data_IF_326867917291
#
_entry.id   IF_326867917291
#
_cell.length_a   1.000
_cell.length_b   1.000
_cell.length_c   1.000
_cell.angle_alpha   90.00
_cell.angle_beta   90.00
_cell.angle_gamma   90.00
#
_symmetry.space_group_name_H-M   'P 1'
#
loop_
_entity.id
_entity.type
_entity.pdbx_description
1 polymer ?
#
# COMPACT_ATOMS: atom_id res chain seq x y z
N UNK A 1 -10.90 24.06 -22.24
CA UNK A 1 -10.97 22.59 -21.38
C UNK A 1 -10.91 23.79 -19.90
N UNK A 2 -12.08 23.15 -19.22
CA UNK A 2 -11.82 23.32 -17.37
C UNK A 2 -11.00 22.77 -17.40
N UNK A 3 -9.97 22.30 -16.18
CA UNK A 3 -9.04 21.67 -15.68
C UNK A 3 -10.16 20.98 -14.56
N UNK A 4 -9.57 19.77 -14.99
CA UNK A 4 -10.57 18.24 -13.52
C UNK A 4 -10.26 18.37 -12.51
N UNK A 5 -8.81 19.40 -12.07
CA UNK A 5 -8.08 19.86 -11.07
C UNK A 5 -8.03 21.32 -11.08
N UNK A 6 -7.82 21.61 -9.53
CA UNK A 6 -7.56 23.10 -9.71
C UNK A 6 -6.05 22.58 -9.12
N UNK A 7 -5.19 24.14 -9.79
CA UNK A 7 -3.93 24.09 -9.98
C UNK A 7 -3.23 23.68 -8.27
N UNK A 8 -3.75 23.56 -7.34
CA UNK A 8 -3.58 23.75 -5.55
C UNK A 8 -3.73 22.17 -5.70
N UNK A 9 -5.05 21.94 -5.74
CA UNK A 9 -4.97 20.20 -5.60
C UNK A 9 -4.21 19.23 -6.70
N UNK A 10 -4.15 19.80 -7.60
CA UNK A 10 -3.07 19.06 -8.49
C UNK A 10 -1.60 18.80 -8.02
N UNK A 11 -1.04 20.03 -7.44
CA UNK A 11 0.09 20.00 -6.88
C UNK A 11 -0.08 19.02 -5.36
N UNK A 12 -1.09 19.12 -4.37
CA UNK A 12 -0.98 18.59 -3.41
C UNK A 12 -1.07 17.10 -3.70
N UNK A 13 -2.12 16.63 -4.75
CA UNK A 13 -1.90 15.15 -5.01
C UNK A 13 -0.54 14.54 -5.51
N UNK A 14 0.21 15.20 -6.37
CA UNK A 14 1.11 15.35 -6.76
C UNK A 14 2.17 14.41 -5.67
N UNK A 15 2.35 15.78 -4.96
CA UNK A 15 3.06 15.38 -3.52
C UNK A 15 2.85 14.77 -2.88
N UNK A 16 1.74 14.13 -2.28
CA UNK A 16 0.76 13.17 -1.41
C UNK A 16 1.19 12.21 -2.53
N UNK A 17 0.69 11.93 -3.68
CA UNK A 17 1.04 10.48 -4.20
C UNK A 17 2.59 10.31 -4.26
N UNK A 18 3.48 11.57 -4.58
CA UNK A 18 4.54 10.83 -4.46
C UNK A 18 5.66 10.38 -3.39
N UNK A 19 5.14 11.17 -2.01
CA UNK A 19 5.41 10.53 -1.16
C UNK A 19 5.00 9.48 -0.28
N UNK A 20 3.85 9.14 0.07
CA UNK A 20 2.58 7.47 -0.75
C UNK A 20 3.70 6.19 -1.34
N UNK A 21 3.95 7.14 -2.64
CA UNK A 21 4.63 5.87 -3.47
C UNK A 21 6.43 5.95 -2.68
N UNK A 22 6.94 6.74 -2.32
CA UNK A 22 8.12 6.46 -1.62
C UNK A 22 8.30 5.56 -0.35
N UNK A 23 6.76 5.89 0.06
CA UNK A 23 7.01 4.84 2.23
C UNK A 23 6.89 3.53 1.32
N UNK A 24 5.89 3.24 0.21
CA UNK A 24 5.49 1.79 -0.67
C UNK A 24 6.84 1.35 -0.66
N UNK A 25 7.79 2.27 -1.67
CA UNK A 25 8.83 1.89 -2.45
C UNK A 25 9.89 1.59 -1.28
N UNK A 26 10.04 2.07 -0.24
CA UNK A 26 10.94 1.55 1.05
C UNK A 26 10.47 0.97 1.43
N UNK A 27 9.39 0.59 2.28
CA UNK A 27 8.96 -0.85 3.11
C UNK A 27 9.56 -1.86 1.91
N UNK A 28 8.56 -1.71 0.73
CA UNK A 28 8.53 -2.83 -0.20
C UNK A 28 10.25 -3.45 -0.52
N UNK A 29 11.00 -2.57 -0.53
CA UNK A 29 12.58 -2.64 -0.78
C UNK A 29 13.06 -3.50 0.91
N UNK A 30 12.61 -3.17 2.27
CA UNK A 30 12.83 -3.59 3.71
C UNK A 30 12.03 -4.67 3.84
N UNK A 31 11.11 -5.59 3.12
CA UNK A 31 10.49 -6.89 2.97
C UNK A 31 10.85 -7.87 2.25
N UNK A 32 11.29 -7.28 1.21
CA UNK A 32 11.78 -7.83 -0.15
C UNK A 32 13.25 -8.31 0.43
N UNK A 33 14.50 -7.50 1.33
CA UNK A 33 15.81 -7.96 2.04
C UNK A 33 15.87 -8.87 2.83
N UNK A 34 14.83 -8.80 3.74
CA UNK A 34 14.55 -9.62 4.98
C UNK A 34 13.62 -10.87 4.29
N UNK A 35 12.90 -11.21 3.15
CA UNK A 35 12.71 -12.15 2.51
C UNK A 35 13.97 -13.31 1.98
N UNK A 36 14.87 -11.97 1.26
CA UNK A 36 15.59 -12.38 0.58
C UNK A 36 16.59 -13.45 1.55
N UNK A 37 17.28 -12.43 2.64
CA UNK A 37 17.47 -12.84 3.57
C UNK A 37 17.29 -14.36 4.06
N UNK A 38 16.14 -14.65 4.65
CA UNK A 38 15.73 -15.54 5.40
C UNK A 38 15.10 -16.71 4.17
N UNK A 39 15.03 -16.26 3.42
CA UNK A 39 14.91 -17.85 1.92
C UNK A 39 16.30 -18.34 1.55
N UNK A 40 16.77 -17.17 1.48
CA UNK A 40 18.15 -17.63 0.40
C UNK A 40 19.74 -17.91 0.83
N UNK A 41 19.81 -16.74 2.21
CA UNK A 41 20.67 -16.38 2.88
C UNK A 41 21.23 -17.34 4.14
N UNK A 42 20.32 -17.03 5.24
CA UNK A 42 19.68 -18.13 6.65
C UNK A 42 18.29 -18.93 6.01
N UNK A 43 18.39 -19.62 5.18
CA UNK A 43 17.45 -20.65 5.34
C UNK A 43 16.64 -20.53 6.79
N UNK A 44 15.17 -20.68 6.86
CA UNK A 44 14.88 -21.27 8.28
C UNK A 44 15.32 -20.51 9.53
N UNK A 45 15.94 -18.87 9.25
CA UNK A 45 16.01 -18.34 10.39
C UNK A 45 14.75 -17.21 10.55
N UNK A 46 14.21 -17.54 12.10
CA UNK A 46 12.84 -16.98 12.76
C UNK A 46 12.85 -15.40 12.75
N UNK A 47 14.33 -14.52 12.61
CA UNK A 47 14.68 -13.48 12.59
C UNK A 47 14.67 -12.65 11.53
N UNK A 48 14.27 -11.62 10.96
CA UNK A 48 14.60 -11.01 10.16
C UNK A 48 16.33 -10.12 10.17
N UNK A 49 16.72 -9.66 8.92
CA UNK A 49 18.22 -8.82 9.13
C UNK A 49 17.56 -7.64 9.36
N UNK A 50 16.48 -7.31 9.77
CA UNK A 50 15.99 -5.60 9.75
C UNK A 50 14.65 -5.99 10.72
N UNK A 51 15.03 -5.89 11.91
CA UNK A 51 13.92 -6.23 12.95
C UNK A 51 12.94 -4.72 13.22
N UNK A 52 11.98 -4.43 12.42
CA UNK A 52 11.13 -3.22 12.54
C UNK A 52 9.72 -3.80 13.30
N UNK A 53 8.51 -2.70 13.83
CA UNK A 53 7.35 -3.61 14.41
C UNK A 53 6.97 -3.93 13.57
N UNK A 54 6.37 -4.97 13.07
CA UNK A 54 5.21 -5.11 12.07
C UNK A 54 5.48 -5.47 10.60
N UNK A 55 6.98 -5.55 10.40
CA UNK A 55 7.63 -5.59 9.51
C UNK A 55 7.89 -7.34 9.40
N UNK A 56 7.50 -8.16 8.23
CA UNK A 56 7.93 -9.52 8.25
C UNK A 56 9.47 -9.79 8.15
N UNK A 57 9.56 -11.28 8.33
CA UNK A 57 10.76 -11.64 8.36
C UNK A 57 11.02 -12.58 6.84
N UNK A 58 9.71 -12.99 6.29
CA UNK A 58 9.65 -13.59 5.55
C UNK A 58 8.75 -13.58 4.13
N UNK A 59 8.54 -12.26 4.10
CA UNK A 59 7.08 -11.63 3.07
C UNK A 59 7.56 -11.32 1.91
N UNK A 60 7.99 -12.36 0.64
CA UNK A 60 8.74 -11.58 -0.45
C UNK A 60 8.07 -11.26 -1.13
N UNK A 61 6.28 -11.87 -1.30
CA UNK A 61 5.13 -11.00 -1.96
C UNK A 61 4.45 -9.86 -1.76
N UNK A 62 4.37 -9.79 -0.50
CA UNK A 62 4.12 -8.67 0.03
C UNK A 62 4.89 -7.37 -0.02
N UNK A 63 6.56 -7.51 0.04
CA UNK A 63 7.61 -6.50 -0.13
C UNK A 63 7.28 -6.40 -2.14
N UNK A 64 7.31 -7.08 -2.41
CA UNK A 64 7.30 -7.06 -4.17
C UNK A 64 5.68 -6.62 -4.66
N UNK A 65 4.99 -6.28 -3.95
CA UNK A 65 3.29 -5.52 -4.45
C UNK A 65 3.59 -4.75 -4.11
N UNK A 66 4.14 -4.34 -2.43
CA UNK A 66 4.48 -3.00 -2.17
C UNK A 66 4.91 -2.16 -2.92
N UNK A 67 6.55 -2.93 -3.69
CA UNK A 67 6.89 -2.37 -4.91
C UNK A 67 6.53 -1.97 -5.96
N UNK A 68 5.55 -2.65 -6.54
CA UNK A 68 5.04 -2.30 -7.77
C UNK A 68 3.91 -1.27 -7.19
N UNK A 69 3.17 -1.12 -6.16
CA UNK A 69 2.37 -0.13 -5.83
C UNK A 69 2.63 1.26 -5.51
N UNK A 70 3.79 1.45 -4.82
CA UNK A 70 5.11 2.45 -4.66
C UNK A 70 5.55 2.95 -6.04
N UNK A 71 6.41 2.14 -7.32
CA UNK A 71 6.33 2.67 -8.09
C UNK A 71 5.21 3.15 -9.10
N UNK A 72 4.47 2.71 -8.90
CA UNK A 72 2.80 3.07 -9.97
C UNK A 72 2.42 4.73 -9.26
N UNK A 73 2.28 4.72 -8.05
CA UNK A 73 1.92 6.07 -6.99
C UNK A 73 3.33 7.25 -7.35
N UNK A 74 4.58 7.05 -7.76
CA UNK A 74 5.56 7.82 -7.75
C UNK A 74 5.37 8.09 -9.38
N UNK A 75 4.48 7.86 -10.34
CA UNK A 75 4.15 8.23 -11.48
C UNK A 75 3.39 9.71 -10.85
N UNK A 76 3.03 9.77 -10.07
CA UNK A 76 2.13 11.00 -9.89
C UNK A 76 3.29 12.33 -9.48
N UNK A 77 4.21 12.07 -9.65
CA UNK A 77 5.28 13.21 -9.74
C UNK A 77 4.90 14.23 -10.87
N UNK A 78 4.19 13.23 -12.37
CA UNK A 78 3.99 13.70 -13.76
C UNK A 78 3.01 15.03 -13.61
N UNK A 79 2.32 14.60 -12.56
CA UNK A 79 1.32 15.66 -12.16
C UNK A 79 1.91 17.23 -11.83
N UNK A 80 2.50 17.15 -11.54
CA UNK A 80 3.57 18.68 -11.36
C UNK A 80 3.64 19.28 -12.93
N UNK A 81 3.65 18.76 -14.34
CA UNK A 81 3.91 19.01 -15.64
C UNK A 81 2.35 19.18 -15.94
N UNK A 82 1.98 21.11 -16.29
CA UNK A 82 0.98 21.51 -17.25
C UNK A 82 0.26 20.30 -18.05
N UNK A 83 -0.78 20.36 -18.41
CA UNK A 83 -1.90 19.62 -18.93
C UNK A 83 -1.54 17.92 -19.04
N UNK A 84 -0.97 17.64 -17.82
CA UNK A 84 -1.03 15.93 -17.58
C UNK A 84 -2.12 15.88 -16.72
N UNK A 85 -3.19 16.20 -16.45
CA UNK A 85 -4.35 15.40 -15.94
C UNK A 85 -4.48 14.15 -15.41
N UNK A 86 -4.52 13.93 -17.35
CA UNK A 86 -4.55 11.97 -17.10
C UNK A 86 -3.59 10.94 -16.41
N UNK A 87 -2.50 11.91 -15.74
CA UNK A 87 -1.65 11.40 -15.35
C UNK A 87 -2.31 10.53 -13.32
N UNK A 88 -3.50 11.40 -13.30
CA UNK A 88 -4.34 11.24 -12.32
C UNK A 88 -4.59 9.71 -12.30
N UNK A 89 -4.75 9.26 -13.11
CA UNK A 89 -4.95 7.69 -13.69
C UNK A 89 -3.96 6.78 -12.78
N UNK A 90 -3.05 7.23 -12.54
CA UNK A 90 -1.68 6.42 -11.86
C UNK A 90 -1.95 6.25 -10.36
N UNK A 91 -2.35 7.71 -9.69
CA UNK A 91 -2.69 7.59 -8.37
C UNK A 91 -3.64 6.80 -8.37
N UNK A 92 -4.98 7.09 -8.80
CA UNK A 92 -6.19 6.12 -8.78
C UNK A 92 -5.83 4.17 -9.00
N UNK A 93 -4.70 4.28 -9.76
CA UNK A 93 -4.39 2.49 -9.93
C UNK A 93 -3.67 2.46 -8.91
N UNK A 94 -2.35 2.98 -8.53
CA UNK A 94 -1.95 2.72 -7.05
C UNK A 94 -2.52 2.23 -6.23
N UNK A 95 -3.53 3.51 -5.98
CA UNK A 95 -4.56 3.51 -4.72
C UNK A 95 -5.30 2.06 -4.59
N UNK A 96 -6.03 1.92 -6.04
CA UNK A 96 -6.41 0.55 -5.77
C UNK A 96 -6.00 -0.62 -5.62
N UNK A 97 -4.59 -0.77 -5.95
CA UNK A 97 -3.77 -1.77 -5.75
C UNK A 97 -3.35 -1.81 -4.17
N UNK A 98 -2.71 -0.57 -4.02
CA UNK A 98 -3.05 -0.70 -2.23
C UNK A 98 -4.20 -0.71 -1.48
N UNK A 99 -5.14 -0.74 -1.95
CA UNK A 99 -6.61 -1.04 -1.28
C UNK A 99 -6.95 -2.62 -1.21
N UNK A 100 -6.27 -3.18 -2.48
CA UNK A 100 -6.64 -4.88 -2.66
C UNK A 100 -5.74 -5.14 -1.78
N UNK A 101 -4.17 -4.93 -1.51
CA UNK A 101 -3.60 -5.20 -1.06
C UNK A 101 -3.65 -5.02 0.50
N UNK A 102 -3.76 -3.94 1.19
CA UNK A 102 -4.52 -2.98 2.46
C UNK A 102 -5.28 -4.35 3.08
N UNK A 103 -6.72 -4.63 2.15
CA UNK A 103 -7.38 -5.24 2.48
C UNK A 103 -6.85 -6.95 2.65
N UNK A 104 -6.15 -7.14 1.41
CA UNK A 104 -5.90 -8.91 1.88
C UNK A 104 -5.11 -8.90 3.04
N UNK A 105 -4.42 -8.18 3.87
CA UNK A 105 -3.62 -8.28 4.85
C UNK A 105 -4.60 -7.71 6.30
N UNK A 106 -5.46 -7.15 6.31
CA UNK A 106 -6.65 -7.14 6.67
C UNK A 106 -6.94 -8.64 7.14
N UNK A 107 -7.97 -9.17 6.13
CA UNK A 107 -8.15 -10.40 6.13
C UNK A 107 -7.70 -11.53 6.70
N UNK A 108 -5.91 -11.38 6.56
CA UNK A 108 -5.22 -12.12 7.15
C UNK A 108 -5.33 -11.92 8.30
N UNK A 109 -4.95 -10.78 8.84
CA UNK A 109 -4.97 -10.70 10.28
C UNK A 109 -6.37 -11.18 10.98
N UNK A 110 -7.56 -11.18 10.46
CA UNK A 110 -8.98 -11.73 10.81
C UNK A 110 -8.65 -13.20 11.20
N UNK A 111 -8.32 -13.96 9.55
CA UNK A 111 -8.08 -15.14 9.63
C UNK A 111 -6.98 -15.74 10.56
N UNK A 112 -5.96 -15.18 11.22
CA UNK A 112 -5.38 -15.51 12.03
C UNK A 112 -5.53 -15.44 13.03
N UNK A 113 -6.28 -14.68 13.60
CA UNK A 113 -6.87 -14.36 15.47
C UNK A 113 -8.40 -15.36 15.18
N UNK A 114 -8.90 -15.23 14.54
CA UNK A 114 -10.34 -16.83 13.93
C UNK A 114 -9.18 -18.21 14.08
N UNK A 115 -8.39 -18.16 13.91
CA UNK A 115 -7.61 -19.68 14.03
C UNK A 115 -7.09 -19.47 15.35
N UNK A 116 -6.21 -18.88 16.03
CA UNK A 116 -5.97 -18.74 17.51
C UNK A 116 -7.26 -18.81 18.14
N UNK A 117 -8.47 -18.36 17.89
CA UNK A 117 -9.61 -18.35 18.50
C UNK A 117 -10.07 -19.93 18.69
N UNK A 118 -10.14 -20.54 17.52
CA UNK A 118 -10.26 -21.54 17.30
C UNK A 118 -9.65 -22.85 17.89
N UNK A 119 -8.44 -22.90 18.37
CA UNK A 119 -7.72 -23.47 18.43
C UNK A 119 -7.37 -23.61 20.32
N UNK A 120 -7.45 -22.33 20.88
CA UNK A 120 -8.14 -22.11 21.90
C UNK A 120 -6.72 -22.40 23.04
N UNK A 121 -6.54 -22.33 23.88
CA UNK A 121 -5.31 -22.69 24.63
C UNK A 121 -4.21 -21.79 24.80
N UNK A 122 -2.98 -22.66 24.51
CA UNK A 122 -1.63 -21.94 24.55
C UNK A 122 -1.89 -20.52 23.45
N UNK A 123 -2.34 -21.62 21.88
CA UNK A 123 -1.88 -20.71 20.24
C UNK A 123 -3.01 -19.39 20.89
N UNK A 124 -4.10 -19.05 21.57
CA UNK A 124 -4.63 -18.23 21.29
C UNK A 124 -4.16 -16.95 22.98
N UNK A 125 -3.77 -17.67 23.61
CA UNK A 125 -2.48 -16.85 24.67
C UNK A 125 -1.56 -16.39 24.10
N UNK A 126 -0.42 -17.29 22.87
CA UNK A 126 0.73 -16.69 22.19
C UNK A 126 -0.34 -15.40 21.23
N UNK A 127 -1.06 -15.54 20.65
CA UNK A 127 -1.35 -14.63 19.32
C UNK A 127 -2.51 -13.15 20.38
N UNK A 128 -2.72 -13.50 21.24
CA UNK A 128 -3.24 -12.22 22.52
C UNK A 128 -2.02 -11.69 23.19
N UNK A 129 -0.80 -12.15 23.63
CA UNK A 129 0.17 -12.04 24.17
C UNK A 129 1.10 -11.13 23.18
N UNK A 130 1.36 -11.12 22.31
CA UNK A 130 2.33 -10.88 20.87
C UNK A 130 1.64 -10.48 19.36
N UNK A 131 1.22 -11.69 19.27
CA UNK A 131 0.97 -12.04 17.58
C UNK A 131 -0.08 -10.99 16.75
N UNK A 132 -0.79 -10.78 17.61
CA UNK A 132 -2.15 -10.12 16.80
C UNK A 132 -1.36 -8.43 16.55
N UNK A 133 -0.39 -8.31 17.37
CA UNK A 133 0.21 -6.44 17.31
C UNK A 133 1.02 -6.55 15.56
N UNK A 134 1.90 -8.21 15.81
CA UNK A 134 2.96 -8.03 14.49
C UNK A 134 1.83 -8.09 13.03
N UNK A 135 0.92 -8.74 13.60
CA UNK A 135 0.02 -8.77 12.53
C UNK A 135 -0.79 -7.57 12.08
N UNK A 136 -1.16 -6.63 13.04
CA UNK A 136 -1.91 -5.35 12.72
C UNK A 136 -1.28 -3.94 12.32
N UNK A 137 0.19 -4.39 12.93
CA UNK A 137 1.51 -3.22 12.80
C UNK A 137 1.96 -3.73 11.43
N UNK A 138 1.33 -4.66 10.14
CA UNK A 138 2.02 -4.70 8.71
C UNK A 138 1.77 -3.60 8.16
N UNK A 139 2.66 -3.25 7.26
CA UNK A 139 2.87 -2.18 6.36
C UNK A 139 1.74 -1.54 5.79
N UNK A 140 1.50 -2.77 4.97
CA UNK A 140 0.33 -2.44 4.36
C UNK A 140 -1.03 -1.92 4.38
N UNK A 141 -1.52 -2.63 5.59
CA UNK A 141 -2.28 -1.94 6.67
C UNK A 141 -2.45 -0.76 6.39
N UNK A 142 -1.27 0.25 7.39
CA UNK A 142 -1.24 1.74 7.70
C UNK A 142 -1.28 2.63 6.44
N UNK A 143 -0.52 1.96 5.55
CA UNK A 143 -0.28 2.37 4.24
C UNK A 143 -1.21 2.23 3.38
N UNK A 144 -2.29 1.55 3.52
CA UNK A 144 -3.86 1.50 3.45
C UNK A 144 -4.36 2.70 3.07
N UNK A 145 -4.74 2.79 4.82
CA UNK A 145 -5.11 4.10 5.47
C UNK A 145 -4.77 5.20 5.38
N UNK A 146 -3.62 5.40 5.10
CA UNK A 146 -3.01 6.93 4.53
C UNK A 146 -2.73 7.15 2.96
N UNK A 147 -3.05 5.96 2.02
CA UNK A 147 -3.63 5.83 0.67
C UNK A 147 -5.01 6.68 0.40
N UNK A 148 -5.60 6.10 1.09
CA UNK A 148 -7.16 7.27 1.00
C UNK A 148 -7.64 8.28 0.91
N UNK A 149 -7.06 9.12 1.28
CA UNK A 149 -6.97 10.59 0.74
C UNK A 149 -6.81 10.79 -0.79
N UNK A 150 -5.64 9.99 -0.87
CA UNK A 150 -5.67 10.49 -2.81
C UNK A 150 -6.21 9.61 -3.27
N UNK A 151 -6.65 8.13 -2.82
CA UNK A 151 -7.92 7.41 -3.42
C UNK A 151 -9.24 8.22 -4.06
N UNK A 152 -9.73 9.09 -2.94
CA UNK A 152 -10.94 9.57 -2.89
C UNK A 152 -10.77 11.05 -4.19
N UNK A 153 -9.95 11.68 -3.92
CA UNK A 153 -9.12 12.80 -4.55
C UNK A 153 -9.32 12.75 -6.63
N UNK A 154 -8.14 11.21 -6.26
CA UNK A 154 -7.93 10.77 -7.87
C UNK A 154 -9.79 10.29 -8.31
N UNK A 155 -10.36 9.68 -7.50
CA UNK A 155 -11.69 8.71 -8.32
C UNK A 155 -12.56 9.85 -8.57
N UNK A 156 -12.61 11.40 -7.95
CA UNK A 156 -13.54 12.56 -8.59
C UNK A 156 -13.16 12.54 -9.49
N UNK A 157 -11.90 13.10 -9.68
CA UNK A 157 -11.03 13.97 -10.40
C UNK A 157 -11.41 12.63 -11.90
N UNK A 158 -11.01 11.72 -11.95
CA UNK A 158 -11.17 10.67 -12.96
C UNK A 158 -12.83 10.95 -13.21
N UNK A 159 -13.41 10.82 -12.85
CA UNK A 159 -14.89 10.83 -13.18
C UNK A 159 -15.31 11.96 -14.15
N UNK A 160 -14.85 13.21 -13.37
CA UNK A 160 -14.98 14.27 -14.62
C UNK A 160 -14.43 14.25 -15.62
N UNK A 161 -13.06 13.60 -15.61
CA UNK A 161 -12.36 13.74 -16.95
C UNK A 161 -13.34 12.68 -18.11
N UNK A 162 -13.44 11.44 -17.24
CA UNK A 162 -14.55 10.49 -18.37
C UNK A 162 -15.24 10.95 -18.54
N UNK A 163 -16.59 11.96 -17.89
CA UNK A 163 -17.84 12.42 -18.02
C UNK A 163 -17.87 13.41 -18.93
N UNK A 164 -16.56 14.24 -19.21
CA UNK A 164 -16.50 15.20 -20.69
C UNK A 164 -16.48 14.75 -21.91
N UNK A 165 -15.62 13.41 -21.74
CA UNK A 165 -15.80 12.59 -22.83
C UNK A 165 -16.82 11.96 -23.57
N UNK A 166 -17.66 11.67 -22.59
CA UNK A 166 -18.90 11.23 -23.26
C UNK A 166 -20.06 12.03 -23.60
N UNK A 167 -19.78 13.22 -23.82
CA UNK A 167 -20.61 14.11 -23.65
C UNK A 167 -20.51 15.01 -25.56
N UNK A 168 -18.93 14.76 -25.86
CA UNK A 168 -17.95 14.75 -27.12
C UNK A 168 -18.04 13.94 -28.34
N UNK A 169 -18.70 12.39 -28.12
CA UNK A 169 -18.58 11.36 -28.58
C UNK A 169 -19.87 11.78 -29.71
#
# INVERSE_FOLDING_TARGET
MRPALDPRTRRALAAYGSVMGLAYVIIGLLEVVNAFYTWFLRPGAEEALIALPGLPAGDLFGGFSSLVIGLVLLQAIRLWRPRRDEDVAFVLVGSLLAAAFGVLYILIFIANGLSALLAGGEELADWLASGWLADVLRPEIWLFVLVLPAAIVSWRATRIIVGEEGVRG
#
